data_IF_468587094684
#
_entry.id   IF_468587094684
#
_cell.length_a   1.000
_cell.length_b   1.000
_cell.length_c   1.000
_cell.angle_alpha   90.00
_cell.angle_beta   90.00
_cell.angle_gamma   90.00
#
_symmetry.space_group_name_H-M   'P 1'
#
loop_
_entity.id
_entity.type
_entity.pdbx_description
1 polymer ?
2 non-polymer ?
3 water ?
#
# COMPACT_ATOMS: atom_id res chain seq x y z
N UNK A 2 -3.21 20.72 1.45
CA UNK A 2 -2.71 19.47 0.90
C UNK A 2 -1.82 18.74 1.89
N UNK A 3 -2.01 17.43 1.97
CA UNK A 3 -1.12 16.56 2.76
C UNK A 3 -0.30 15.68 1.83
N UNK A 4 1.02 15.79 1.95
CA UNK A 4 2.01 15.08 1.12
C UNK A 4 2.86 14.18 1.97
N UNK A 5 3.10 12.97 1.51
CA UNK A 5 4.06 12.09 2.18
C UNK A 5 5.22 11.87 1.25
N UNK A 6 6.42 12.16 1.76
CA UNK A 6 7.66 11.98 0.97
C UNK A 6 8.37 10.71 1.45
N UNK A 7 8.68 9.79 0.52
CA UNK A 7 9.58 8.65 0.74
C UNK A 7 10.91 8.96 0.12
N UNK A 8 11.91 9.42 0.93
CA UNK A 8 13.12 10.03 0.31
C UNK A 8 14.29 9.06 -0.01
N UNK A 9 14.02 8.00 -0.74
CA UNK A 9 14.94 6.94 -0.99
C UNK A 9 16.05 7.41 -1.93
N UNK A 10 17.20 6.77 -1.81
CA UNK A 10 18.31 7.00 -2.71
C UNK A 10 19.59 7.49 -2.09
N UNK A 11 19.59 7.73 -0.77
CA UNK A 11 20.83 8.18 -0.08
C UNK A 11 22.03 7.28 -0.23
N UNK A 12 21.89 5.97 0.07
CA UNK A 12 23.06 5.09 -0.01
C UNK A 12 23.56 5.13 -1.48
N UNK A 13 22.68 4.89 -2.44
CA UNK A 13 23.10 4.78 -3.82
C UNK A 13 23.66 6.06 -4.40
N UNK A 14 23.22 7.23 -3.90
CA UNK A 14 23.79 8.54 -4.25
C UNK A 14 25.20 8.63 -3.71
N UNK A 15 25.42 8.19 -2.47
CA UNK A 15 26.77 8.18 -1.89
C UNK A 15 27.72 7.26 -2.67
N UNK A 16 27.25 6.06 -2.98
CA UNK A 16 28.03 5.11 -3.75
C UNK A 16 28.32 5.61 -5.18
N UNK A 17 27.30 6.13 -5.85
CA UNK A 17 27.45 6.79 -7.14
C UNK A 17 28.53 7.83 -7.15
N UNK A 18 28.59 8.68 -6.11
CA UNK A 18 29.50 9.83 -6.08
C UNK A 18 30.84 9.52 -5.38
N UNK A 19 31.04 8.28 -4.96
CA UNK A 19 32.25 7.92 -4.22
C UNK A 19 32.45 8.63 -2.90
N UNK A 20 31.40 8.96 -2.17
CA UNK A 20 31.56 9.69 -0.90
C UNK A 20 30.95 8.89 0.24
N UNK A 21 31.23 9.30 1.48
CA UNK A 21 30.80 8.52 2.64
C UNK A 21 29.27 8.55 2.82
N UNK A 22 28.78 7.60 3.61
CA UNK A 22 27.36 7.52 3.88
C UNK A 22 26.92 8.73 4.71
N UNK A 23 27.78 9.19 5.62
CA UNK A 23 27.55 10.44 6.32
C UNK A 23 27.32 11.60 5.40
N UNK A 24 28.10 11.72 4.32
CA UNK A 24 27.85 12.79 3.29
C UNK A 24 26.46 12.67 2.62
N UNK A 25 26.09 11.45 2.27
CA UNK A 25 24.80 11.20 1.64
C UNK A 25 23.67 11.66 2.49
N UNK A 26 23.68 11.24 3.75
CA UNK A 26 22.68 11.67 4.69
C UNK A 26 22.76 13.15 4.99
N UNK A 27 23.94 13.75 4.99
CA UNK A 27 24.00 15.22 5.10
C UNK A 27 23.33 15.86 3.88
N UNK A 28 23.56 15.32 2.69
CA UNK A 28 22.93 15.92 1.52
C UNK A 28 21.44 15.76 1.58
N UNK A 29 20.96 14.60 2.07
CA UNK A 29 19.57 14.40 2.31
C UNK A 29 19.01 15.48 3.26
N UNK A 30 19.68 15.76 4.37
CA UNK A 30 19.21 16.80 5.32
C UNK A 30 19.01 18.15 4.63
N UNK A 31 20.04 18.59 3.90
CA UNK A 31 19.92 19.83 3.11
C UNK A 31 18.81 19.79 2.11
N UNK A 32 18.65 18.67 1.38
CA UNK A 32 17.56 18.59 0.42
C UNK A 32 16.17 18.58 1.05
N UNK A 33 16.03 17.96 2.22
CA UNK A 33 14.76 18.03 2.97
C UNK A 33 14.42 19.48 3.28
N UNK A 34 15.37 20.21 3.80
CA UNK A 34 15.11 21.62 4.05
C UNK A 34 14.69 22.36 2.76
N UNK A 35 15.42 22.21 1.65
CA UNK A 35 14.95 22.84 0.39
C UNK A 35 13.55 22.36 0.00
N UNK A 36 13.29 21.05 0.09
CA UNK A 36 11.99 20.45 -0.34
C UNK A 36 10.82 21.01 0.45
N UNK A 37 11.01 21.06 1.76
CA UNK A 37 10.09 21.74 2.66
C UNK A 37 9.69 23.16 2.20
N UNK A 38 10.67 23.98 1.84
CA UNK A 38 10.38 25.29 1.23
C UNK A 38 9.52 25.20 -0.05
N UNK A 39 9.84 24.24 -0.90
CA UNK A 39 9.07 24.06 -2.13
C UNK A 39 7.64 23.65 -1.80
N UNK A 40 7.50 22.67 -0.93
CA UNK A 40 6.19 22.23 -0.51
C UNK A 40 5.32 23.40 0.04
N UNK A 41 5.89 24.16 0.95
CA UNK A 41 5.24 25.33 1.53
C UNK A 41 4.72 26.24 0.45
N UNK A 42 5.60 26.62 -0.49
CA UNK A 42 5.26 27.50 -1.61
C UNK A 42 4.11 26.95 -2.44
N UNK A 43 4.05 25.64 -2.61
CA UNK A 43 2.92 25.03 -3.33
C UNK A 43 1.65 24.73 -2.51
N UNK A 44 1.61 25.15 -1.26
CA UNK A 44 0.40 25.03 -0.43
C UNK A 44 0.24 23.69 0.27
N UNK A 45 1.32 22.94 0.46
CA UNK A 45 1.27 21.74 1.25
C UNK A 45 1.19 22.28 2.68
N UNK A 46 0.27 21.75 3.46
CA UNK A 46 0.10 22.12 4.87
C UNK A 46 0.70 21.11 5.82
N UNK A 47 0.66 19.84 5.44
CA UNK A 47 1.24 18.76 6.21
C UNK A 47 2.16 17.96 5.31
N UNK A 48 3.41 17.83 5.74
CA UNK A 48 4.41 17.04 5.07
C UNK A 48 4.83 15.92 5.98
N UNK A 49 4.40 14.69 5.66
CA UNK A 49 4.91 13.51 6.33
C UNK A 49 6.20 13.06 5.65
N UNK A 50 7.19 12.67 6.43
CA UNK A 50 8.41 12.10 5.87
C UNK A 50 8.66 10.76 6.52
N UNK A 51 8.86 9.72 5.72
CA UNK A 51 9.17 8.38 6.27
C UNK A 51 10.64 8.37 6.60
N UNK A 52 11.02 8.60 7.85
CA UNK A 52 12.42 8.68 8.27
C UNK A 52 13.05 7.30 8.22
N UNK A 53 12.26 6.27 8.56
CA UNK A 53 12.80 4.96 8.61
C UNK A 53 11.71 3.91 8.53
N UNK A 54 12.11 2.73 8.05
CA UNK A 54 11.35 1.50 8.21
C UNK A 54 11.64 0.81 9.54
N UNK A 55 10.74 -0.11 9.98
CA UNK A 55 11.02 -0.95 11.15
C UNK A 55 12.27 -1.73 10.89
N UNK A 56 12.44 -2.23 9.65
CA UNK A 56 13.67 -2.97 9.28
C UNK A 56 14.98 -2.14 9.42
N UNK A 57 14.96 -0.86 9.12
CA UNK A 57 16.12 0.01 9.28
C UNK A 57 16.70 0.05 10.73
N UNK A 58 15.83 -0.10 11.71
CA UNK A 58 16.27 -0.13 13.09
C UNK A 58 16.95 -1.45 13.52
N UNK A 59 16.92 -2.46 12.65
CA UNK A 59 17.73 -3.67 12.89
C UNK A 59 19.14 -3.63 12.32
N UNK A 60 19.52 -2.52 11.69
CA UNK A 60 20.86 -2.27 11.20
C UNK A 60 21.80 -2.08 12.38
N UNK A 61 23.11 -2.19 12.15
CA UNK A 61 24.07 -1.85 13.21
C UNK A 61 23.83 -0.48 13.89
N UNK A 62 24.04 -0.43 15.19
CA UNK A 62 23.87 0.80 15.97
C UNK A 62 24.53 2.01 15.32
N UNK A 63 25.75 1.85 14.81
CA UNK A 63 26.46 2.92 14.13
C UNK A 63 25.67 3.49 12.93
N UNK A 64 25.12 2.61 12.10
CA UNK A 64 24.34 3.01 10.92
C UNK A 64 22.96 3.61 11.30
N UNK A 65 22.31 3.05 12.33
CA UNK A 65 21.11 3.64 12.88
C UNK A 65 21.38 5.09 13.29
N UNK A 66 22.44 5.35 14.05
CA UNK A 66 22.74 6.72 14.47
C UNK A 66 23.05 7.65 13.31
N UNK A 67 23.63 7.13 12.23
CA UNK A 67 23.86 7.97 11.05
C UNK A 67 22.55 8.58 10.57
N UNK A 68 21.57 7.75 10.23
CA UNK A 68 20.31 8.32 9.74
C UNK A 68 19.59 9.11 10.84
N UNK A 69 19.56 8.59 12.09
CA UNK A 69 18.83 9.24 13.12
C UNK A 69 19.36 10.67 13.33
N UNK A 70 20.69 10.81 13.38
CA UNK A 70 21.36 12.06 13.58
C UNK A 70 21.07 13.03 12.45
N UNK A 71 21.15 12.54 11.21
CA UNK A 71 20.78 13.35 10.03
C UNK A 71 19.31 13.86 10.07
N UNK A 72 18.35 12.98 10.40
CA UNK A 72 16.94 13.43 10.46
C UNK A 72 16.74 14.36 11.63
N UNK A 73 17.45 14.13 12.72
CA UNK A 73 17.27 15.01 13.87
C UNK A 73 17.88 16.41 13.63
N UNK A 74 19.01 16.44 12.95
CA UNK A 74 19.67 17.71 12.56
C UNK A 74 18.73 18.69 11.81
N UNK A 75 17.92 18.14 10.92
CA UNK A 75 16.97 18.94 10.16
C UNK A 75 16.05 19.68 11.11
N UNK A 76 15.60 18.96 12.14
CA UNK A 76 14.65 19.49 13.09
C UNK A 76 15.41 20.50 14.02
N UNK A 77 16.62 20.17 14.46
CA UNK A 77 17.41 21.13 15.22
C UNK A 77 17.58 22.46 14.44
N UNK A 78 17.68 22.42 13.12
CA UNK A 78 17.85 23.60 12.30
C UNK A 78 16.59 24.46 12.10
N UNK A 79 15.44 23.79 11.97
CA UNK A 79 14.24 24.43 11.45
C UNK A 79 12.98 24.26 12.29
N UNK A 80 13.08 23.70 13.52
CA UNK A 80 11.88 23.47 14.38
C UNK A 80 11.06 24.74 14.63
N UNK A 81 11.69 25.92 14.58
CA UNK A 81 10.92 27.18 14.73
C UNK A 81 10.03 27.53 13.51
N UNK A 82 10.29 26.94 12.35
CA UNK A 82 9.54 27.17 11.13
C UNK A 82 8.31 26.31 10.99
N UNK A 83 8.03 25.41 11.92
CA UNK A 83 6.88 24.54 11.75
C UNK A 83 6.42 23.95 13.04
N UNK A 84 5.23 23.33 13.03
CA UNK A 84 4.81 22.38 14.09
C UNK A 84 5.47 21.04 13.74
N UNK A 85 6.27 20.51 14.66
CA UNK A 85 6.97 19.27 14.43
C UNK A 85 6.23 18.18 15.18
N UNK A 86 6.05 17.03 14.53
CA UNK A 86 5.47 15.91 15.20
C UNK A 86 6.14 14.62 14.68
N UNK A 87 5.99 13.53 15.41
CA UNK A 87 6.58 12.23 15.00
C UNK A 87 5.76 11.13 15.60
N UNK A 88 5.83 9.96 14.99
CA UNK A 88 5.13 8.77 15.48
C UNK A 88 5.73 7.56 14.78
N UNK A 89 5.25 6.39 15.14
CA UNK A 89 5.68 5.14 14.48
C UNK A 89 6.03 4.12 15.54
N UNK A 90 7.00 3.28 15.24
CA UNK A 90 7.39 2.17 16.11
C UNK A 90 8.38 2.72 17.13
N UNK A 91 7.89 3.51 18.07
CA UNK A 91 8.75 4.23 18.98
C UNK A 91 9.52 3.31 19.94
N UNK A 92 8.98 2.13 20.16
CA UNK A 92 9.65 1.04 20.86
C UNK A 92 11.01 0.65 20.25
N UNK A 93 11.22 0.91 18.94
CA UNK A 93 12.47 0.57 18.28
C UNK A 93 13.51 1.67 18.41
N UNK A 94 13.14 2.86 18.87
CA UNK A 94 14.01 4.02 18.82
C UNK A 94 14.71 4.20 20.17
N UNK A 95 16.00 4.53 20.16
CA UNK A 95 16.74 4.74 21.43
C UNK A 95 16.12 5.89 22.27
N UNK A 96 16.15 5.75 23.61
CA UNK A 96 15.61 6.78 24.52
C UNK A 96 16.15 8.17 24.26
N UNK A 97 17.45 8.26 23.97
CA UNK A 97 18.13 9.54 23.76
C UNK A 97 17.62 10.25 22.52
N UNK A 98 17.42 9.50 21.43
CA UNK A 98 16.73 10.10 20.29
C UNK A 98 15.24 10.44 20.60
N UNK A 99 14.53 9.64 21.41
CA UNK A 99 13.14 9.95 21.77
C UNK A 99 13.01 11.18 22.66
N UNK A 100 13.99 11.36 23.55
CA UNK A 100 14.03 12.53 24.40
C UNK A 100 14.27 13.77 23.54
N UNK A 101 15.29 13.72 22.66
CA UNK A 101 15.58 14.88 21.79
C UNK A 101 14.42 15.30 20.89
N UNK A 102 13.88 14.33 20.19
CA UNK A 102 12.70 14.54 19.36
C UNK A 102 11.50 15.12 20.17
N UNK A 103 11.18 14.56 21.35
CA UNK A 103 10.17 15.17 22.22
C UNK A 103 10.46 16.62 22.58
N UNK A 104 11.68 16.93 22.99
CA UNK A 104 12.10 18.32 23.24
C UNK A 104 11.92 19.19 22.02
N UNK A 105 12.33 18.68 20.86
CA UNK A 105 12.18 19.47 19.64
C UNK A 105 10.71 19.65 19.27
N UNK A 106 9.87 18.64 19.48
CA UNK A 106 8.41 18.86 19.31
C UNK A 106 7.90 20.01 20.21
N UNK A 107 8.26 19.96 21.48
CA UNK A 107 7.92 21.01 22.40
C UNK A 107 8.48 22.37 22.00
N UNK A 108 9.72 22.45 21.56
CA UNK A 108 10.28 23.74 21.11
C UNK A 108 9.76 24.24 19.77
N UNK A 109 9.12 23.39 18.97
CA UNK A 109 8.64 23.80 17.65
C UNK A 109 7.38 24.65 17.78
N UNK A 110 7.03 25.29 16.68
CA UNK A 110 5.94 26.30 16.65
C UNK A 110 4.55 25.65 16.51
N UNK A 111 3.91 25.39 17.65
CA UNK A 111 2.56 24.76 17.65
C UNK A 111 1.51 25.64 16.99
N UNK A 112 1.83 26.92 16.74
CA UNK A 112 0.94 27.82 16.01
C UNK A 112 1.21 27.90 14.51
N UNK A 113 2.21 27.17 14.00
CA UNK A 113 2.45 27.15 12.55
C UNK A 113 1.28 26.43 11.90
N UNK A 114 0.92 26.88 10.71
CA UNK A 114 -0.11 26.20 9.91
C UNK A 114 0.55 25.10 9.03
N UNK A 115 1.89 25.00 9.08
CA UNK A 115 2.65 23.90 8.47
C UNK A 115 3.05 22.87 9.53
N UNK A 116 2.81 21.61 9.23
CA UNK A 116 3.28 20.52 10.05
C UNK A 116 4.32 19.67 9.31
N UNK A 117 5.48 19.44 9.94
CA UNK A 117 6.46 18.47 9.48
C UNK A 117 6.37 17.32 10.43
N UNK A 118 6.08 16.13 9.91
CA UNK A 118 5.80 14.94 10.74
C UNK A 118 6.66 13.75 10.29
N UNK A 119 7.53 13.27 11.18
CA UNK A 119 8.35 12.10 10.88
C UNK A 119 7.64 10.83 11.28
N UNK A 120 7.59 9.87 10.36
CA UNK A 120 7.26 8.48 10.71
C UNK A 120 8.56 7.65 10.85
N UNK A 121 8.68 7.01 12.01
CA UNK A 121 9.89 6.23 12.40
C UNK A 121 9.52 4.77 12.53
N UNK A 122 10.33 3.90 11.99
CA UNK A 122 10.02 2.48 12.09
C UNK A 122 8.73 2.05 11.44
N UNK A 123 8.48 2.61 10.25
CA UNK A 123 7.24 2.38 9.55
C UNK A 123 7.17 0.92 9.01
N UNK A 124 5.98 0.35 9.05
CA UNK A 124 5.72 -1.03 8.54
C UNK A 124 4.33 -1.40 8.98
N UNK A 125 3.53 -1.86 8.03
CA UNK A 125 2.16 -2.18 8.31
C UNK A 125 2.03 -3.28 9.31
N UNK A 126 2.81 -4.36 9.13
CA UNK A 126 2.67 -5.51 10.00
C UNK A 126 3.12 -5.12 11.40
N UNK A 127 4.21 -4.35 11.51
CA UNK A 127 4.67 -3.92 12.82
C UNK A 127 3.64 -2.99 13.48
N UNK A 128 3.15 -2.05 12.71
CA UNK A 128 2.06 -1.14 13.12
C UNK A 128 0.85 -1.90 13.67
N UNK A 129 0.36 -2.87 12.89
CA UNK A 129 -0.85 -3.59 13.32
C UNK A 129 -0.64 -4.43 14.57
N UNK A 130 0.46 -5.17 14.56
CA UNK A 130 0.92 -5.90 15.72
C UNK A 130 0.93 -5.06 16.97
N UNK A 131 1.53 -3.87 16.87
CA UNK A 131 1.63 -2.93 17.99
C UNK A 131 0.29 -2.44 18.52
N UNK A 132 -0.60 -2.08 17.62
CA UNK A 132 -1.91 -1.63 17.95
C UNK A 132 -2.70 -2.77 18.60
N UNK A 133 -2.63 -3.96 17.97
CA UNK A 133 -3.28 -5.12 18.56
C UNK A 133 -2.83 -5.33 20.03
N UNK A 134 -1.52 -5.39 20.28
CA UNK A 134 -1.00 -5.73 21.61
C UNK A 134 -1.24 -4.67 22.65
N UNK A 135 -1.33 -3.42 22.23
CA UNK A 135 -1.75 -2.31 23.10
C UNK A 135 -3.19 -2.43 23.56
N UNK A 136 -4.07 -2.81 22.64
CA UNK A 136 -5.48 -2.84 22.90
C UNK A 136 -6.08 -4.21 23.12
N UNK A 137 -5.29 -5.27 23.04
CA UNK A 137 -5.81 -6.64 22.98
C UNK A 137 -6.40 -6.95 24.38
N UNK A 138 -7.63 -7.42 24.42
CA UNK A 138 -8.33 -7.79 25.70
C UNK A 138 -8.76 -6.59 26.55
N UNK A 139 -8.52 -5.39 26.02
CA UNK A 139 -8.62 -4.14 26.76
C UNK A 139 -9.92 -3.46 26.33
N UNK A 140 -10.19 -3.41 25.02
CA UNK A 140 -11.40 -2.80 24.47
C UNK A 140 -12.31 -3.85 23.90
N UNK A 141 -13.61 -3.55 23.80
CA UNK A 141 -14.60 -4.53 23.38
C UNK A 141 -14.68 -4.84 21.91
N UNK A 142 -14.40 -3.85 21.08
CA UNK A 142 -14.20 -4.10 19.65
C UNK A 142 -13.44 -2.94 19.03
N UNK A 143 -12.85 -3.25 17.91
CA UNK A 143 -12.14 -2.24 17.12
C UNK A 143 -13.16 -1.70 16.13
N UNK A 144 -13.06 -0.41 15.88
CA UNK A 144 -13.84 0.26 14.84
C UNK A 144 -12.84 1.00 13.95
N UNK A 145 -13.27 1.41 12.77
CA UNK A 145 -12.37 2.14 11.89
C UNK A 145 -11.91 3.42 12.58
N UNK A 146 -12.77 4.01 13.40
CA UNK A 146 -12.46 5.26 14.13
C UNK A 146 -11.37 5.05 15.18
N UNK A 147 -11.43 3.95 15.90
CA UNK A 147 -10.39 3.61 16.88
C UNK A 147 -9.07 3.23 16.17
N UNK A 148 -9.18 2.49 15.10
CA UNK A 148 -7.99 2.21 14.27
C UNK A 148 -7.30 3.52 13.83
N UNK A 149 -8.09 4.45 13.35
CA UNK A 149 -7.54 5.71 12.81
C UNK A 149 -6.84 6.51 13.87
N UNK A 150 -7.32 6.43 15.11
CA UNK A 150 -6.71 7.18 16.23
C UNK A 150 -5.43 6.55 16.78
N UNK A 151 -5.16 5.30 16.41
CA UNK A 151 -3.93 4.63 16.79
C UNK A 151 -2.99 4.44 15.59
N UNK A 152 -3.43 4.71 14.37
CA UNK A 152 -2.57 4.52 13.20
C UNK A 152 -1.34 5.44 13.25
N UNK A 153 -0.23 5.00 12.70
CA UNK A 153 0.98 5.81 12.70
C UNK A 153 0.73 7.13 11.99
N UNK A 154 0.09 7.09 10.84
CA UNK A 154 -0.19 8.36 10.11
C UNK A 154 -1.57 8.81 10.56
N UNK A 155 -1.65 9.86 11.38
CA UNK A 155 -2.92 10.23 12.01
C UNK A 155 -3.94 10.98 11.09
N UNK A 156 -3.58 11.36 9.87
CA UNK A 156 -4.52 12.03 9.00
C UNK A 156 -4.42 11.42 7.62
N UNK A 157 -5.36 11.80 6.78
CA UNK A 157 -5.33 11.28 5.43
C UNK A 157 -4.22 11.89 4.55
N UNK A 158 -3.59 11.06 3.73
CA UNK A 158 -2.51 11.48 2.83
C UNK A 158 -3.10 11.68 1.45
N UNK A 159 -3.01 12.86 0.90
CA UNK A 159 -3.46 13.09 -0.47
C UNK A 159 -2.49 12.54 -1.52
N UNK A 160 -1.21 12.81 -1.32
CA UNK A 160 -0.18 12.47 -2.33
C UNK A 160 0.98 11.85 -1.67
N UNK A 161 1.61 10.95 -2.40
CA UNK A 161 2.86 10.34 -2.04
C UNK A 161 3.90 10.57 -3.16
N UNK A 162 5.07 11.09 -2.79
CA UNK A 162 6.22 11.09 -3.67
C UNK A 162 7.26 10.08 -3.17
N UNK A 163 7.59 9.09 -4.01
CA UNK A 163 8.69 8.19 -3.70
C UNK A 163 9.81 8.47 -4.70
N UNK A 164 10.96 8.92 -4.19
CA UNK A 164 12.14 9.11 -5.03
C UNK A 164 12.94 7.86 -5.03
N UNK A 165 13.97 7.85 -5.88
CA UNK A 165 14.98 6.79 -5.88
C UNK A 165 14.76 5.63 -6.84
N UNK A 166 13.62 5.60 -7.51
CA UNK A 166 13.39 4.71 -8.64
C UNK A 166 12.71 3.40 -8.37
N UNK A 167 12.56 2.96 -7.12
CA UNK A 167 11.83 1.70 -6.91
C UNK A 167 10.35 2.03 -7.12
N UNK A 168 9.62 1.11 -7.79
CA UNK A 168 8.17 1.25 -7.99
C UNK A 168 7.50 0.17 -7.15
N UNK A 169 7.47 0.47 -5.87
CA UNK A 169 6.89 -0.37 -4.83
C UNK A 169 6.74 0.53 -3.57
N UNK A 170 5.87 0.11 -2.67
CA UNK A 170 5.63 0.87 -1.44
C UNK A 170 6.65 0.54 -0.35
N UNK A 171 7.27 -0.64 -0.44
CA UNK A 171 8.15 -1.14 0.63
C UNK A 171 7.34 -1.03 1.98
N UNK A 172 7.92 -0.53 3.08
CA UNK A 172 7.23 -0.54 4.39
C UNK A 172 6.32 0.67 4.64
N UNK A 173 6.08 1.49 3.59
CA UNK A 173 5.64 2.89 3.79
C UNK A 173 4.23 3.19 3.31
N UNK A 174 3.42 2.14 2.98
CA UNK A 174 1.99 2.41 2.70
C UNK A 174 1.18 2.95 3.92
N UNK A 175 0.54 4.15 3.82
CA UNK A 175 -0.28 4.70 4.93
C UNK A 175 -1.58 3.92 5.08
N UNK A 176 -1.67 3.22 6.20
CA UNK A 176 -2.82 2.35 6.54
C UNK A 176 -4.21 2.91 6.23
N UNK A 177 -4.48 4.15 6.63
CA UNK A 177 -5.81 4.74 6.48
C UNK A 177 -5.97 5.66 5.25
N UNK A 178 -5.04 5.65 4.31
CA UNK A 178 -5.15 6.48 3.09
C UNK A 178 -5.08 5.62 1.82
N UNK A 179 -6.03 4.70 1.65
CA UNK A 179 -6.08 3.91 0.41
C UNK A 179 -6.02 4.74 -0.94
N UNK A 180 -6.64 5.93 -0.94
CA UNK A 180 -6.72 6.75 -2.17
C UNK A 180 -5.63 7.80 -2.32
N UNK A 181 -4.49 7.65 -1.63
CA UNK A 181 -3.35 8.52 -1.82
C UNK A 181 -2.81 8.34 -3.24
N UNK A 182 -2.65 9.43 -3.97
CA UNK A 182 -2.06 9.37 -5.35
C UNK A 182 -0.58 9.15 -5.26
N UNK A 183 -0.06 8.18 -6.01
CA UNK A 183 1.33 7.78 -5.90
C UNK A 183 2.10 8.40 -7.06
N UNK A 184 3.22 9.05 -6.77
CA UNK A 184 4.11 9.55 -7.86
C UNK A 184 5.50 8.97 -7.59
N UNK A 185 6.03 8.16 -8.52
CA UNK A 185 7.37 7.56 -8.41
C UNK A 185 8.37 8.32 -9.28
N UNK A 186 9.37 8.94 -8.66
CA UNK A 186 10.41 9.62 -9.41
C UNK A 186 11.65 8.74 -9.45
N UNK A 187 12.36 8.71 -10.61
CA UNK A 187 13.58 7.92 -10.73
C UNK A 187 14.82 8.60 -10.10
N UNK A 188 14.68 9.84 -9.67
CA UNK A 188 15.81 10.59 -9.17
C UNK A 188 16.17 10.19 -7.73
N UNK A 189 17.46 10.03 -7.47
CA UNK A 189 17.95 9.72 -6.14
C UNK A 189 17.69 10.92 -5.26
N UNK A 190 17.22 10.70 -4.04
CA UNK A 190 16.69 11.89 -3.28
C UNK A 190 17.61 13.12 -3.21
N UNK A 191 18.92 12.95 -2.91
CA UNK A 191 19.76 14.15 -2.79
C UNK A 191 20.07 14.85 -4.14
N UNK A 192 19.68 14.25 -5.27
CA UNK A 192 19.77 14.94 -6.61
C UNK A 192 18.48 15.69 -7.03
N UNK A 193 17.41 15.58 -6.23
CA UNK A 193 16.07 16.15 -6.58
C UNK A 193 16.18 17.63 -6.80
N UNK A 194 15.75 18.09 -7.96
CA UNK A 194 15.72 19.54 -8.23
C UNK A 194 14.29 20.05 -8.10
N UNK A 195 14.16 21.38 -8.12
CA UNK A 195 12.87 22.01 -8.05
C UNK A 195 12.00 21.54 -9.24
N UNK A 196 12.61 21.33 -10.42
CA UNK A 196 11.87 20.86 -11.58
C UNK A 196 11.34 19.42 -11.43
N UNK A 197 12.11 18.53 -10.80
CA UNK A 197 11.64 17.21 -10.42
C UNK A 197 10.38 17.37 -9.54
N UNK A 198 10.45 18.27 -8.56
CA UNK A 198 9.31 18.44 -7.62
C UNK A 198 8.11 19.03 -8.35
N UNK A 199 8.36 19.99 -9.25
CA UNK A 199 7.29 20.59 -10.01
C UNK A 199 6.64 19.59 -10.92
N UNK A 200 7.42 18.73 -11.58
CA UNK A 200 6.83 17.70 -12.43
C UNK A 200 5.95 16.75 -11.58
N UNK A 201 6.43 16.38 -10.42
CA UNK A 201 5.66 15.55 -9.49
C UNK A 201 4.28 16.22 -9.18
N UNK A 202 4.32 17.46 -8.71
CA UNK A 202 3.10 18.18 -8.36
C UNK A 202 2.17 18.42 -9.54
N UNK A 203 2.72 18.70 -10.73
CA UNK A 203 1.91 18.81 -11.94
C UNK A 203 1.14 17.50 -12.26
N UNK A 204 1.84 16.36 -12.13
CA UNK A 204 1.19 15.07 -12.28
C UNK A 204 0.08 14.92 -11.21
N UNK A 205 0.47 15.09 -9.95
CA UNK A 205 -0.42 14.77 -8.87
C UNK A 205 -1.70 15.62 -8.89
N UNK A 206 -1.57 16.94 -9.08
CA UNK A 206 -2.71 17.89 -9.11
C UNK A 206 -3.70 17.67 -10.25
N UNK A 207 -3.26 17.06 -11.35
CA UNK A 207 -4.09 16.73 -12.48
C UNK A 207 -4.78 15.37 -12.39
N UNK A 208 -4.54 14.60 -11.33
CA UNK A 208 -5.11 13.25 -11.23
C UNK A 208 -6.58 13.41 -10.90
N UNK A 209 -7.36 12.44 -11.36
CA UNK A 209 -8.73 12.33 -11.03
C UNK A 209 -8.82 11.68 -9.66
N UNK A 210 -8.99 12.51 -8.62
CA UNK A 210 -8.92 12.05 -7.25
C UNK A 210 -10.16 11.28 -6.88
N UNK A 211 -10.01 10.46 -5.86
CA UNK A 211 -11.13 9.72 -5.31
C UNK A 211 -11.04 9.85 -3.82
N UNK A 212 -12.13 10.17 -3.16
CA UNK A 212 -12.14 10.21 -1.69
C UNK A 212 -12.99 9.04 -1.23
N UNK A 213 -12.68 8.54 -0.04
CA UNK A 213 -13.46 7.45 0.48
C UNK A 213 -14.64 8.02 1.23
N UNK A 214 -15.57 7.13 1.52
CA UNK A 214 -16.82 7.44 2.20
C UNK A 214 -16.90 6.67 3.50
N UNK A 215 -18.12 6.51 4.01
CA UNK A 215 -18.35 5.89 5.29
C UNK A 215 -18.02 4.40 5.28
N UNK A 216 -17.43 3.90 6.40
CA UNK A 216 -17.10 2.48 6.52
C UNK A 216 -18.27 1.49 6.42
N UNK A 217 -17.92 0.23 6.25
CA UNK A 217 -18.78 -0.91 5.92
C UNK A 217 -19.17 -1.79 7.12
N UNK B 2 5.94 -17.78 -9.29
CA UNK B 2 5.65 -16.34 -9.18
C UNK B 2 4.20 -16.18 -8.74
N UNK B 3 4.00 -15.24 -7.85
CA UNK B 3 2.72 -14.84 -7.36
C UNK B 3 2.39 -13.44 -7.91
N UNK B 4 1.28 -13.34 -8.66
CA UNK B 4 0.78 -12.08 -9.27
C UNK B 4 -0.59 -11.70 -8.70
N UNK B 5 -0.75 -10.47 -8.23
CA UNK B 5 -2.05 -9.90 -7.92
C UNK B 5 -2.48 -8.95 -9.00
N UNK B 6 -3.70 -9.20 -9.48
CA UNK B 6 -4.32 -8.43 -10.57
C UNK B 6 -5.43 -7.59 -9.98
N UNK B 7 -5.33 -6.27 -10.24
CA UNK B 7 -6.38 -5.27 -9.92
C UNK B 7 -7.00 -4.85 -11.27
N UNK B 8 -8.10 -5.51 -11.68
CA UNK B 8 -8.62 -5.41 -13.05
C UNK B 8 -9.58 -4.19 -13.30
N UNK B 9 -9.11 -2.99 -13.01
CA UNK B 9 -9.94 -1.79 -13.11
C UNK B 9 -10.18 -1.43 -14.59
N UNK B 10 -11.30 -0.76 -14.84
CA UNK B 10 -11.71 -0.30 -16.13
C UNK B 10 -13.01 -0.83 -16.70
N UNK B 11 -13.79 -1.63 -15.97
CA UNK B 11 -15.06 -2.18 -16.53
C UNK B 11 -16.14 -1.15 -16.79
N UNK B 12 -16.31 -0.25 -15.81
CA UNK B 12 -17.35 0.80 -15.86
C UNK B 12 -17.02 1.71 -17.05
N UNK B 13 -15.77 2.16 -17.16
CA UNK B 13 -15.40 3.09 -18.24
C UNK B 13 -15.38 2.42 -19.64
N UNK B 14 -14.97 1.16 -19.71
CA UNK B 14 -15.07 0.41 -20.95
C UNK B 14 -16.50 0.28 -21.49
N UNK B 15 -17.44 0.02 -20.59
CA UNK B 15 -18.85 -0.10 -20.97
C UNK B 15 -19.35 1.26 -21.51
N UNK B 16 -19.02 2.35 -20.79
CA UNK B 16 -19.35 3.69 -21.21
C UNK B 16 -18.70 4.02 -22.56
N UNK B 17 -17.44 3.67 -22.74
CA UNK B 17 -16.75 3.95 -23.97
C UNK B 17 -17.36 3.22 -25.16
N UNK B 18 -17.80 1.98 -24.97
CA UNK B 18 -18.32 1.15 -26.07
C UNK B 18 -19.87 1.23 -26.18
N UNK B 19 -20.50 2.07 -25.37
CA UNK B 19 -21.93 2.23 -25.41
C UNK B 19 -22.76 1.04 -24.95
N UNK B 20 -22.22 0.17 -24.10
CA UNK B 20 -22.94 -1.07 -23.69
C UNK B 20 -23.32 -1.12 -22.20
N UNK B 21 -24.19 -2.05 -21.82
CA UNK B 21 -24.55 -2.22 -20.40
C UNK B 21 -23.35 -2.56 -19.54
N UNK B 22 -23.48 -2.29 -18.25
CA UNK B 22 -22.49 -2.74 -17.31
C UNK B 22 -22.49 -4.27 -17.25
N UNK B 23 -23.63 -4.92 -17.44
CA UNK B 23 -23.64 -6.39 -17.53
C UNK B 23 -22.73 -6.87 -18.65
N UNK B 24 -22.79 -6.21 -19.81
CA UNK B 24 -21.87 -6.53 -20.89
C UNK B 24 -20.41 -6.23 -20.57
N UNK B 25 -20.17 -5.12 -19.85
CA UNK B 25 -18.80 -4.82 -19.32
C UNK B 25 -18.26 -5.93 -18.46
N UNK B 26 -19.08 -6.36 -17.49
CA UNK B 26 -18.72 -7.44 -16.58
C UNK B 26 -18.56 -8.84 -17.22
N UNK B 27 -19.36 -9.14 -18.24
CA UNK B 27 -19.12 -10.35 -19.03
C UNK B 27 -17.85 -10.23 -19.88
N UNK B 28 -17.53 -9.06 -20.47
CA UNK B 28 -16.26 -8.95 -21.18
C UNK B 28 -15.07 -9.10 -20.18
N UNK B 29 -15.25 -8.59 -18.97
CA UNK B 29 -14.24 -8.77 -17.95
C UNK B 29 -14.08 -10.27 -17.67
N UNK B 30 -15.19 -10.96 -17.40
CA UNK B 30 -15.21 -12.44 -17.22
C UNK B 30 -14.43 -13.19 -18.27
N UNK B 31 -14.77 -12.98 -19.54
CA UNK B 31 -14.00 -13.56 -20.66
C UNK B 31 -12.49 -13.24 -20.61
N UNK B 32 -12.15 -12.00 -20.30
CA UNK B 32 -10.73 -11.57 -20.22
C UNK B 32 -9.95 -12.18 -19.01
N UNK B 33 -10.59 -12.38 -17.86
CA UNK B 33 -9.93 -13.02 -16.69
C UNK B 33 -9.50 -14.43 -17.04
N UNK B 34 -10.39 -15.12 -17.74
CA UNK B 34 -10.14 -16.48 -18.25
C UNK B 34 -8.94 -16.47 -19.20
N UNK B 35 -8.90 -15.50 -20.12
CA UNK B 35 -7.74 -15.36 -21.04
C UNK B 35 -6.45 -14.99 -20.30
N UNK B 36 -6.54 -14.03 -19.38
CA UNK B 36 -5.39 -13.59 -18.60
C UNK B 36 -4.80 -14.74 -17.79
N UNK B 37 -5.68 -15.55 -17.23
CA UNK B 37 -5.30 -16.72 -16.42
C UNK B 37 -4.42 -17.68 -17.22
N UNK B 38 -4.81 -17.90 -18.48
CA UNK B 38 -4.02 -18.66 -19.41
C UNK B 38 -2.67 -18.02 -19.64
N UNK B 39 -2.66 -16.71 -19.88
CA UNK B 39 -1.39 -15.98 -20.10
C UNK B 39 -0.44 -16.09 -18.90
N UNK B 40 -1.00 -15.96 -17.70
CA UNK B 40 -0.24 -16.05 -16.47
C UNK B 40 0.36 -17.47 -16.23
N UNK B 41 -0.44 -18.52 -16.43
CA UNK B 41 0.08 -19.91 -16.52
C UNK B 41 1.31 -19.98 -17.40
N UNK B 42 1.18 -19.48 -18.62
CA UNK B 42 2.27 -19.59 -19.63
C UNK B 42 3.55 -18.88 -19.27
N UNK B 43 3.49 -17.80 -18.47
CA UNK B 43 4.71 -17.09 -18.02
C UNK B 43 5.22 -17.44 -16.61
N UNK B 44 4.78 -18.58 -16.08
CA UNK B 44 5.29 -19.05 -14.83
C UNK B 44 4.56 -18.53 -13.61
N UNK B 45 3.37 -17.94 -13.75
CA UNK B 45 2.63 -17.56 -12.58
C UNK B 45 2.02 -18.83 -12.00
N UNK B 46 2.11 -18.97 -10.70
CA UNK B 46 1.62 -20.13 -9.98
C UNK B 46 0.40 -19.77 -9.13
N UNK B 47 0.37 -18.58 -8.55
CA UNK B 47 -0.80 -18.10 -7.83
C UNK B 47 -1.21 -16.73 -8.36
N UNK B 48 -2.47 -16.62 -8.75
CA UNK B 48 -3.02 -15.40 -9.32
C UNK B 48 -4.12 -14.98 -8.38
N UNK B 49 -3.84 -13.91 -7.64
CA UNK B 49 -4.85 -13.24 -6.81
C UNK B 49 -5.58 -12.21 -7.69
N UNK B 50 -6.90 -12.14 -7.58
CA UNK B 50 -7.64 -11.09 -8.28
C UNK B 50 -8.44 -10.39 -7.25
N UNK B 51 -8.32 -9.06 -7.26
CA UNK B 51 -9.14 -8.22 -6.34
C UNK B 51 -10.58 -8.05 -6.90
N UNK B 52 -11.51 -8.90 -6.44
CA UNK B 52 -12.85 -8.95 -7.02
C UNK B 52 -13.70 -7.78 -6.53
N UNK B 53 -13.44 -7.25 -5.33
CA UNK B 53 -14.20 -6.15 -4.82
C UNK B 53 -13.49 -5.48 -3.65
N UNK B 54 -13.69 -4.18 -3.52
CA UNK B 54 -13.39 -3.48 -2.30
C UNK B 54 -14.53 -3.66 -1.25
N UNK B 55 -14.25 -3.46 0.02
CA UNK B 55 -15.31 -3.37 1.03
C UNK B 55 -16.36 -2.32 0.56
N UNK B 56 -15.90 -1.19 0.00
CA UNK B 56 -16.78 -0.10 -0.47
C UNK B 56 -17.76 -0.58 -1.55
N UNK B 57 -17.27 -1.42 -2.48
CA UNK B 57 -18.11 -2.04 -3.50
C UNK B 57 -19.37 -2.68 -2.98
N UNK B 58 -19.31 -3.24 -1.76
CA UNK B 58 -20.47 -3.90 -1.16
C UNK B 58 -21.47 -2.98 -0.45
N UNK B 59 -21.16 -1.68 -0.35
CA UNK B 59 -22.14 -0.65 0.03
C UNK B 59 -22.99 -0.14 -1.13
N UNK B 60 -22.64 -0.49 -2.39
CA UNK B 60 -23.40 -0.17 -3.58
C UNK B 60 -24.76 -0.80 -3.48
N UNK B 61 -25.69 -0.42 -4.38
CA UNK B 61 -27.01 -1.02 -4.22
C UNK B 61 -27.03 -2.50 -4.69
N UNK B 62 -27.89 -3.30 -4.07
CA UNK B 62 -28.03 -4.73 -4.33
C UNK B 62 -27.85 -5.16 -5.77
N UNK B 63 -28.59 -4.53 -6.66
CA UNK B 63 -28.49 -4.76 -8.11
C UNK B 63 -27.06 -4.66 -8.62
N UNK B 64 -26.36 -3.61 -8.16
CA UNK B 64 -24.96 -3.38 -8.56
C UNK B 64 -24.03 -4.46 -7.98
N UNK B 65 -24.30 -4.87 -6.75
CA UNK B 65 -23.53 -5.95 -6.09
C UNK B 65 -23.70 -7.25 -6.89
N UNK B 66 -24.94 -7.58 -7.28
CA UNK B 66 -25.20 -8.87 -7.95
C UNK B 66 -24.62 -8.92 -9.31
N UNK B 67 -24.57 -7.78 -9.97
CA UNK B 67 -23.87 -7.71 -11.23
C UNK B 67 -22.42 -8.16 -11.11
N UNK B 68 -21.67 -7.67 -10.09
CA UNK B 68 -20.24 -8.01 -10.03
C UNK B 68 -20.03 -9.39 -9.44
N UNK B 69 -20.80 -9.75 -8.41
CA UNK B 69 -20.69 -11.05 -7.78
C UNK B 69 -21.05 -12.15 -8.76
N UNK B 70 -22.12 -11.93 -9.52
CA UNK B 70 -22.52 -12.88 -10.55
C UNK B 70 -21.47 -13.04 -11.61
N UNK B 71 -20.88 -11.95 -12.11
CA UNK B 71 -19.85 -12.07 -13.17
C UNK B 71 -18.54 -12.76 -12.70
N UNK B 72 -18.13 -12.47 -11.48
CA UNK B 72 -16.89 -13.07 -10.96
C UNK B 72 -17.15 -14.56 -10.65
N UNK B 73 -18.32 -14.85 -10.06
CA UNK B 73 -18.69 -16.22 -9.76
C UNK B 73 -18.84 -17.05 -11.05
N UNK B 74 -19.37 -16.45 -12.12
CA UNK B 74 -19.44 -17.12 -13.44
C UNK B 74 -18.12 -17.63 -13.98
N UNK B 75 -17.07 -16.81 -13.86
CA UNK B 75 -15.72 -17.26 -14.29
C UNK B 75 -15.39 -18.64 -13.69
N UNK B 76 -15.73 -18.81 -12.43
CA UNK B 76 -15.35 -19.94 -11.63
C UNK B 76 -16.30 -21.13 -11.92
N UNK B 77 -17.60 -20.89 -11.97
CA UNK B 77 -18.54 -21.86 -12.61
C UNK B 77 -17.97 -22.41 -13.93
N UNK B 78 -17.55 -21.53 -14.83
CA UNK B 78 -17.06 -22.00 -16.15
C UNK B 78 -15.70 -22.79 -16.19
N UNK B 79 -14.80 -22.50 -15.26
CA UNK B 79 -13.41 -22.94 -15.36
C UNK B 79 -12.85 -23.67 -14.13
N UNK B 80 -13.64 -23.92 -13.10
CA UNK B 80 -13.11 -24.42 -11.82
C UNK B 80 -12.33 -25.71 -11.90
N UNK B 81 -12.65 -26.54 -12.89
CA UNK B 81 -11.89 -27.79 -13.10
C UNK B 81 -10.47 -27.53 -13.60
N UNK B 82 -10.12 -26.30 -14.00
CA UNK B 82 -8.82 -26.05 -14.65
C UNK B 82 -7.79 -25.46 -13.70
N UNK B 83 -8.08 -25.39 -12.41
CA UNK B 83 -7.21 -24.75 -11.44
C UNK B 83 -7.70 -25.07 -10.04
N UNK B 84 -6.89 -24.74 -9.05
CA UNK B 84 -7.36 -24.75 -7.68
C UNK B 84 -7.92 -23.34 -7.39
N UNK B 85 -9.12 -23.28 -6.82
CA UNK B 85 -9.78 -22.05 -6.51
C UNK B 85 -9.82 -21.84 -5.01
N UNK B 86 -9.63 -20.59 -4.61
CA UNK B 86 -9.83 -20.21 -3.21
C UNK B 86 -10.32 -18.76 -3.16
N UNK B 87 -10.77 -18.33 -2.01
CA UNK B 87 -11.18 -16.95 -1.85
C UNK B 87 -11.10 -16.58 -0.38
N UNK B 88 -10.98 -15.27 -0.16
CA UNK B 88 -10.95 -14.72 1.17
C UNK B 88 -11.34 -13.27 1.07
N UNK B 89 -11.53 -12.67 2.23
CA UNK B 89 -11.67 -11.26 2.36
C UNK B 89 -12.71 -10.92 3.40
N UNK B 90 -13.49 -9.88 3.13
CA UNK B 90 -14.48 -9.41 4.10
C UNK B 90 -15.75 -10.23 3.92
N UNK B 91 -15.68 -11.50 4.24
CA UNK B 91 -16.76 -12.44 3.98
C UNK B 91 -18.05 -12.09 4.72
N UNK B 92 -17.91 -11.44 5.88
CA UNK B 92 -18.97 -10.77 6.62
C UNK B 92 -19.84 -9.82 5.79
N UNK B 93 -19.34 -9.30 4.67
CA UNK B 93 -20.09 -8.40 3.77
C UNK B 93 -20.83 -9.14 2.61
N UNK B 94 -20.58 -10.42 2.44
CA UNK B 94 -21.04 -11.14 1.27
C UNK B 94 -22.28 -11.92 1.74
N UNK B 95 -23.31 -11.97 0.92
CA UNK B 95 -24.52 -12.75 1.24
C UNK B 95 -24.25 -14.27 1.33
N UNK B 96 -24.82 -14.90 2.34
CA UNK B 96 -24.78 -16.36 2.54
C UNK B 96 -24.92 -17.19 1.23
N UNK B 97 -25.78 -16.78 0.30
CA UNK B 97 -25.96 -17.52 -0.98
C UNK B 97 -24.67 -17.58 -1.75
N UNK B 98 -23.99 -16.43 -1.83
CA UNK B 98 -22.74 -16.39 -2.60
C UNK B 98 -21.61 -17.14 -1.86
N UNK B 99 -21.54 -17.05 -0.54
CA UNK B 99 -20.48 -17.77 0.21
C UNK B 99 -20.65 -19.28 0.04
N UNK B 100 -21.90 -19.77 0.18
CA UNK B 100 -22.22 -21.19 -0.12
C UNK B 100 -21.78 -21.58 -1.53
N UNK B 101 -22.07 -20.76 -2.53
CA UNK B 101 -21.75 -21.18 -3.89
C UNK B 101 -20.23 -21.20 -4.11
N UNK B 102 -19.53 -20.17 -3.63
CA UNK B 102 -18.09 -20.09 -3.76
C UNK B 102 -17.42 -21.24 -2.98
N UNK B 103 -17.95 -21.53 -1.81
CA UNK B 103 -17.47 -22.63 -0.98
C UNK B 103 -17.62 -23.99 -1.76
N UNK B 104 -18.74 -24.19 -2.44
CA UNK B 104 -18.95 -25.35 -3.34
C UNK B 104 -18.01 -25.40 -4.50
N UNK B 105 -17.75 -24.23 -5.11
CA UNK B 105 -16.82 -24.13 -6.21
C UNK B 105 -15.36 -24.37 -5.82
N UNK B 106 -15.00 -23.97 -4.60
CA UNK B 106 -13.67 -24.27 -4.06
C UNK B 106 -13.57 -25.78 -3.97
N UNK B 107 -14.55 -26.37 -3.30
CA UNK B 107 -14.61 -27.84 -3.25
C UNK B 107 -14.50 -28.54 -4.64
N UNK B 108 -15.20 -28.07 -5.64
CA UNK B 108 -15.23 -28.80 -6.92
C UNK B 108 -14.05 -28.45 -7.78
N UNK B 109 -13.27 -27.42 -7.42
CA UNK B 109 -12.08 -27.10 -8.21
C UNK B 109 -10.96 -28.15 -8.06
N UNK B 110 -9.97 -28.10 -8.94
CA UNK B 110 -8.91 -29.12 -8.92
C UNK B 110 -7.85 -28.82 -7.83
N UNK B 111 -7.96 -29.47 -6.68
CA UNK B 111 -7.02 -29.21 -5.57
C UNK B 111 -5.60 -29.77 -5.82
N UNK B 112 -5.45 -30.54 -6.88
CA UNK B 112 -4.19 -31.07 -7.31
C UNK B 112 -3.54 -30.27 -8.44
N UNK B 113 -4.18 -29.18 -8.89
CA UNK B 113 -3.54 -28.27 -9.87
C UNK B 113 -2.36 -27.53 -9.27
N UNK B 114 -1.36 -27.22 -10.08
CA UNK B 114 -0.26 -26.32 -9.66
C UNK B 114 -0.61 -24.80 -9.72
N UNK B 115 -1.72 -24.46 -10.38
CA UNK B 115 -2.15 -23.05 -10.54
C UNK B 115 -3.30 -22.77 -9.58
N UNK B 116 -3.18 -21.69 -8.79
CA UNK B 116 -4.26 -21.23 -7.92
C UNK B 116 -4.80 -19.92 -8.42
N UNK B 117 -6.12 -19.84 -8.58
CA UNK B 117 -6.84 -18.60 -8.80
C UNK B 117 -7.52 -18.33 -7.48
N UNK B 118 -7.23 -17.18 -6.89
CA UNK B 118 -7.75 -16.81 -5.59
C UNK B 118 -8.39 -15.39 -5.63
N UNK B 119 -9.67 -15.32 -5.29
CA UNK B 119 -10.39 -14.06 -5.25
C UNK B 119 -10.30 -13.40 -3.87
N UNK B 120 -9.95 -12.11 -3.84
CA UNK B 120 -10.14 -11.35 -2.64
C UNK B 120 -11.44 -10.55 -2.73
N UNK B 121 -12.29 -10.73 -1.73
CA UNK B 121 -13.59 -10.06 -1.67
C UNK B 121 -13.62 -9.00 -0.58
N UNK B 122 -14.13 -7.82 -0.90
CA UNK B 122 -14.28 -6.80 0.09
C UNK B 122 -12.96 -6.40 0.70
N UNK B 123 -11.99 -6.15 -0.16
CA UNK B 123 -10.64 -5.83 0.26
C UNK B 123 -10.62 -4.38 0.82
N UNK B 124 -9.78 -4.14 1.82
CA UNK B 124 -9.63 -2.82 2.49
C UNK B 124 -8.78 -3.08 3.72
N UNK B 125 -7.65 -2.38 3.84
CA UNK B 125 -6.75 -2.63 4.93
C UNK B 125 -7.43 -2.36 6.26
N UNK B 126 -8.18 -1.25 6.33
CA UNK B 126 -8.79 -0.86 7.60
C UNK B 126 -9.84 -1.91 8.05
N UNK B 127 -10.63 -2.38 7.09
CA UNK B 127 -11.69 -3.31 7.40
C UNK B 127 -11.09 -4.65 7.75
N UNK B 128 -10.03 -5.04 7.02
CA UNK B 128 -9.17 -6.19 7.34
C UNK B 128 -8.61 -6.16 8.72
N UNK B 129 -7.97 -5.07 9.09
CA UNK B 129 -7.32 -5.00 10.38
C UNK B 129 -8.35 -5.02 11.53
N UNK B 130 -9.40 -4.23 11.37
CA UNK B 130 -10.58 -4.24 12.27
C UNK B 130 -11.09 -5.67 12.48
N UNK B 131 -11.28 -6.40 11.40
CA UNK B 131 -11.82 -7.76 11.45
C UNK B 131 -10.90 -8.73 12.17
N UNK B 132 -9.59 -8.57 11.92
CA UNK B 132 -8.62 -9.50 12.47
C UNK B 132 -8.54 -9.24 13.97
N UNK B 133 -8.54 -7.94 14.33
CA UNK B 133 -8.59 -7.56 15.69
C UNK B 133 -9.77 -8.15 16.48
N UNK B 134 -10.97 -8.04 15.91
CA UNK B 134 -12.18 -8.41 16.61
C UNK B 134 -12.28 -9.92 16.69
N UNK B 135 -11.84 -10.62 15.66
CA UNK B 135 -11.70 -12.09 15.73
C UNK B 135 -10.80 -12.56 16.90
N UNK B 136 -9.65 -11.90 17.06
CA UNK B 136 -8.65 -12.36 17.97
C UNK B 136 -8.66 -11.60 19.30
N UNK B 137 -9.53 -10.60 19.46
CA UNK B 137 -9.47 -9.71 20.60
C UNK B 137 -9.73 -10.49 21.91
N UNK B 138 -8.77 -10.44 22.83
CA UNK B 138 -8.89 -11.11 24.12
C UNK B 138 -8.74 -12.61 24.02
N UNK B 139 -8.40 -13.14 22.83
CA UNK B 139 -8.38 -14.60 22.59
C UNK B 139 -6.95 -15.14 22.68
N UNK B 140 -5.94 -14.31 22.38
CA UNK B 140 -4.57 -14.73 22.40
C UNK B 140 -3.83 -13.77 23.29
N UNK B 141 -2.67 -14.21 23.79
CA UNK B 141 -1.90 -13.34 24.66
C UNK B 141 -1.22 -12.20 23.89
N UNK B 142 -0.95 -12.39 22.62
CA UNK B 142 -0.26 -11.35 21.86
C UNK B 142 -0.29 -11.67 20.36
N UNK B 143 -0.15 -10.63 19.55
CA UNK B 143 -0.01 -10.80 18.12
C UNK B 143 1.47 -10.85 17.81
N UNK B 144 1.84 -11.67 16.83
CA UNK B 144 3.17 -11.71 16.26
C UNK B 144 2.99 -11.54 14.72
N UNK B 145 4.07 -11.28 14.01
CA UNK B 145 3.99 -11.22 12.55
C UNK B 145 3.46 -12.54 11.94
N UNK B 146 3.91 -13.67 12.47
CA UNK B 146 3.38 -14.96 12.02
C UNK B 146 1.85 -15.11 12.12
N UNK B 147 1.28 -14.66 13.24
CA UNK B 147 -0.16 -14.80 13.49
C UNK B 147 -0.91 -13.83 12.57
N UNK B 148 -0.40 -12.61 12.46
CA UNK B 148 -0.98 -11.66 11.51
C UNK B 148 -1.04 -12.27 10.13
N UNK B 149 0.05 -12.90 9.73
CA UNK B 149 0.15 -13.43 8.39
C UNK B 149 -0.83 -14.56 8.11
N UNK B 150 -1.15 -15.33 9.14
CA UNK B 150 -2.05 -16.47 8.96
C UNK B 150 -3.52 -16.02 8.95
N UNK B 151 -3.80 -14.80 9.42
CA UNK B 151 -5.13 -14.22 9.38
C UNK B 151 -5.35 -13.16 8.29
N UNK B 152 -4.31 -12.73 7.57
CA UNK B 152 -4.44 -11.72 6.55
C UNK B 152 -5.26 -12.22 5.34
N UNK B 153 -5.91 -11.32 4.63
CA UNK B 153 -6.75 -11.69 3.49
C UNK B 153 -5.92 -12.35 2.43
N UNK B 154 -4.74 -11.81 2.16
CA UNK B 154 -3.83 -12.37 1.15
C UNK B 154 -2.88 -13.26 1.93
N UNK B 155 -3.02 -14.59 1.75
CA UNK B 155 -2.33 -15.55 2.64
C UNK B 155 -0.85 -15.81 2.30
N UNK B 156 -0.35 -15.31 1.20
CA UNK B 156 1.04 -15.59 0.83
C UNK B 156 1.65 -14.27 0.37
N UNK B 157 2.96 -14.29 0.09
CA UNK B 157 3.67 -13.09 -0.36
C UNK B 157 3.32 -12.83 -1.82
N UNK B 158 3.08 -11.60 -2.13
CA UNK B 158 2.82 -11.21 -3.52
C UNK B 158 4.11 -10.66 -4.10
N UNK B 159 4.58 -11.22 -5.21
CA UNK B 159 5.76 -10.70 -5.91
C UNK B 159 5.45 -9.48 -6.76
N UNK B 160 4.38 -9.55 -7.55
CA UNK B 160 4.00 -8.52 -8.54
C UNK B 160 2.52 -8.16 -8.44
N UNK B 161 2.22 -6.88 -8.68
CA UNK B 161 0.85 -6.40 -8.79
C UNK B 161 0.73 -5.76 -10.15
N UNK B 162 -0.37 -6.03 -10.86
CA UNK B 162 -0.71 -5.29 -12.09
C UNK B 162 -2.04 -4.62 -11.85
N UNK B 163 -2.07 -3.28 -11.92
CA UNK B 163 -3.31 -2.51 -11.89
C UNK B 163 -3.53 -1.94 -13.30
N UNK B 164 -4.60 -2.40 -13.96
CA UNK B 164 -5.06 -1.80 -15.22
C UNK B 164 -5.93 -0.61 -14.98
N UNK B 165 -6.22 0.10 -16.07
CA UNK B 165 -7.18 1.17 -16.05
C UNK B 165 -6.65 2.55 -15.73
N UNK B 166 -5.36 2.68 -15.51
CA UNK B 166 -4.69 3.96 -15.51
C UNK B 166 -4.57 4.70 -14.19
N UNK B 167 -5.31 4.32 -13.13
CA UNK B 167 -5.08 5.04 -11.87
C UNK B 167 -3.75 4.64 -11.28
N UNK B 168 -2.99 5.57 -10.69
CA UNK B 168 -1.71 5.25 -10.08
C UNK B 168 -1.82 5.45 -8.56
N UNK B 169 -2.52 4.51 -8.00
CA UNK B 169 -2.83 4.45 -6.58
C UNK B 169 -3.22 3.03 -6.25
N UNK B 170 -3.29 2.71 -4.96
CA UNK B 170 -3.58 1.33 -4.52
C UNK B 170 -5.02 1.14 -4.25
N UNK B 171 -5.71 2.22 -3.91
CA UNK B 171 -7.10 2.16 -3.53
C UNK B 171 -7.17 1.15 -2.35
N UNK B 172 -8.21 0.33 -2.28
CA UNK B 172 -8.40 -0.55 -1.12
C UNK B 172 -7.55 -1.83 -1.14
N UNK B 173 -6.57 -1.90 -2.07
CA UNK B 173 -6.07 -3.15 -2.60
C UNK B 173 -4.59 -3.43 -2.25
N UNK B 174 -3.96 -2.64 -1.38
CA UNK B 174 -2.58 -2.97 -0.95
C UNK B 174 -2.53 -4.28 -0.12
N UNK B 175 -1.67 -5.25 -0.52
CA UNK B 175 -1.54 -6.49 0.27
C UNK B 175 -0.77 -6.29 1.57
N UNK B 176 -1.45 -6.49 2.70
CA UNK B 176 -0.92 -6.16 4.03
C UNK B 176 0.46 -6.74 4.30
N UNK B 177 0.66 -8.01 3.96
CA UNK B 177 1.91 -8.70 4.26
C UNK B 177 2.96 -8.71 3.12
N UNK B 178 2.76 -7.94 2.05
CA UNK B 178 3.71 -7.87 0.95
C UNK B 178 4.22 -6.46 0.65
N UNK B 179 4.94 -5.84 1.62
CA UNK B 179 5.52 -4.49 1.43
C UNK B 179 6.32 -4.35 0.09
N UNK B 180 7.06 -5.38 -0.29
CA UNK B 180 7.94 -5.30 -1.43
C UNK B 180 7.30 -5.84 -2.69
N UNK B 181 5.96 -5.93 -2.76
CA UNK B 181 5.34 -6.33 -4.03
C UNK B 181 5.70 -5.29 -5.12
N UNK B 182 6.15 -5.75 -6.29
CA UNK B 182 6.50 -4.80 -7.40
C UNK B 182 5.24 -4.35 -8.14
N UNK B 183 5.07 -3.03 -8.30
CA UNK B 183 3.85 -2.49 -8.86
C UNK B 183 4.05 -2.14 -10.33
N UNK B 184 3.16 -2.60 -11.18
CA UNK B 184 3.10 -2.15 -12.60
C UNK B 184 1.73 -1.55 -12.91
N UNK B 185 1.71 -0.26 -13.31
CA UNK B 185 0.45 0.44 -13.65
C UNK B 185 0.28 0.50 -15.18
N UNK B 186 -0.80 -0.12 -15.66
CA UNK B 186 -1.10 -0.17 -17.09
C UNK B 186 -2.22 0.80 -17.37
N UNK B 187 -2.13 1.57 -18.48
CA UNK B 187 -3.21 2.51 -18.75
C UNK B 187 -4.42 1.87 -19.40
N UNK B 188 -4.30 0.62 -19.81
CA UNK B 188 -5.38 -0.03 -20.57
C UNK B 188 -6.55 -0.40 -19.68
N UNK B 189 -7.78 -0.19 -20.17
CA UNK B 189 -8.97 -0.63 -19.50
C UNK B 189 -8.97 -2.17 -19.48
N UNK B 190 -9.36 -2.78 -18.37
CA UNK B 190 -9.15 -4.21 -18.26
C UNK B 190 -9.72 -5.09 -19.38
N UNK B 191 -10.98 -4.84 -19.85
CA UNK B 191 -11.51 -5.62 -20.98
C UNK B 191 -10.80 -5.42 -22.31
N UNK B 192 -10.01 -4.36 -22.48
CA UNK B 192 -9.18 -4.18 -23.68
C UNK B 192 -7.77 -4.83 -23.55
N UNK B 193 -7.41 -5.35 -22.37
CA UNK B 193 -6.05 -5.85 -22.17
C UNK B 193 -5.68 -6.96 -23.22
N UNK B 194 -4.62 -6.76 -23.99
CA UNK B 194 -4.11 -7.80 -24.91
C UNK B 194 -2.95 -8.56 -24.24
N UNK B 195 -2.62 -9.72 -24.80
CA UNK B 195 -1.34 -10.43 -24.52
C UNK B 195 -0.10 -9.53 -24.51
N UNK B 196 0.01 -8.66 -25.51
CA UNK B 196 1.12 -7.72 -25.58
C UNK B 196 1.15 -6.76 -24.38
N UNK B 197 -0.02 -6.35 -23.89
CA UNK B 197 -0.04 -5.51 -22.68
C UNK B 197 0.56 -6.30 -21.53
N UNK B 198 0.12 -7.55 -21.40
CA UNK B 198 0.52 -8.46 -20.31
C UNK B 198 1.99 -8.75 -20.36
N UNK B 199 2.51 -9.02 -21.57
CA UNK B 199 3.94 -9.30 -21.79
C UNK B 199 4.82 -8.11 -21.41
N UNK B 200 4.40 -6.91 -21.79
CA UNK B 200 5.18 -5.71 -21.39
C UNK B 200 5.15 -5.52 -19.86
N UNK B 201 4.01 -5.80 -19.24
CA UNK B 201 3.89 -5.76 -17.79
C UNK B 201 4.91 -6.70 -17.16
N UNK B 202 4.94 -7.95 -17.64
CA UNK B 202 5.90 -8.93 -17.15
C UNK B 202 7.36 -8.64 -17.47
N UNK B 203 7.65 -8.19 -18.69
CA UNK B 203 9.00 -7.72 -19.03
C UNK B 203 9.52 -6.66 -18.02
N UNK B 204 8.64 -5.71 -17.66
CA UNK B 204 8.99 -4.70 -16.66
C UNK B 204 9.16 -5.36 -15.27
N UNK B 205 8.16 -6.10 -14.80
CA UNK B 205 8.20 -6.66 -13.45
C UNK B 205 9.42 -7.59 -13.25
N UNK B 206 9.67 -8.43 -14.25
CA UNK B 206 10.79 -9.40 -14.21
C UNK B 206 12.19 -8.82 -14.20
N UNK B 207 12.36 -7.60 -14.69
CA UNK B 207 13.66 -6.95 -14.74
C UNK B 207 13.94 -6.09 -13.50
N UNK B 208 12.95 -5.94 -12.60
CA UNK B 208 13.09 -5.06 -11.42
C UNK B 208 14.15 -5.62 -10.54
N UNK B 209 14.87 -4.75 -9.88
CA UNK B 209 15.75 -5.18 -8.77
C UNK B 209 14.93 -5.55 -7.49
N UNK B 210 14.69 -6.82 -7.27
CA UNK B 210 13.74 -7.25 -6.22
C UNK B 210 14.34 -7.09 -4.82
N UNK B 211 13.47 -7.00 -3.84
CA UNK B 211 13.95 -6.94 -2.45
C UNK B 211 13.02 -7.83 -1.65
N UNK B 212 13.57 -8.51 -0.66
CA UNK B 212 12.76 -9.41 0.17
C UNK B 212 12.86 -8.98 1.59
N UNK B 213 11.81 -9.30 2.35
CA UNK B 213 11.76 -9.04 3.77
C UNK B 213 12.53 -10.08 4.57
N UNK B 214 12.91 -9.68 5.78
CA UNK B 214 13.70 -10.50 6.69
C UNK B 214 12.92 -10.63 7.97
N UNK B 215 13.61 -10.95 9.06
CA UNK B 215 12.95 -11.24 10.35
C UNK B 215 12.40 -9.94 10.93
N UNK B 216 11.18 -9.96 11.53
CA UNK B 216 10.60 -8.78 12.19
C UNK B 216 11.37 -8.37 13.45
N UNK B 217 11.10 -7.15 13.91
CA UNK B 217 11.85 -6.50 14.99
C UNK B 217 11.59 -7.06 16.37
X LIG C 1 12.91 -0.61 -0.83
X LIG D 1 -9.99 3.63 -7.51
#
# INVERSE_FOLDING_TARGET
>A
MTTLMLLPDGMRRWSEKNGVSLDDGYAAMGDKIIEFMGWAKEEGVKTLYITASSAANHGRPEAAVNTFMEAFTEVIRRCHSQFKFDFSGSLDLVSEDYLTELSALRDKSDSESDFTLHYILGMSLSHEVVGIFNKLNGKIPEMTEEILAENAYVPTQVDYIIRTGGAIRMSSFFPLMSPYAELHFSPVLFPDTTRADFDAALKDLRARDRRFGGYPAHHHHHH
>B
MTTLMLLPDGMRRWSEKNGVSLDDGYAAMGDKIIEFMGWAKEEGVKTLYITASSAANHGRPEAAVNTFMEAFTEVIRRCHSQFKFDFSGSLDLVSEDYLTELSALRDKSDSESDFTLHYILGMSLSHEVVGIFNKLNGKIPEMTEEILAENAYVPTQVDYIIRTGGAIRMSSFFPLMSPYAELHFSPVLFPDTTRADFDAALKDLRARDRRFGGYPAHHHHHH
>C hetero
1 CL CL
>D hetero
1 CL CL
#
